data_IF_547672748206
#
_entry.id   IF_547672748206
#
_cell.length_a   1.000
_cell.length_b   1.000
_cell.length_c   1.000
_cell.angle_alpha   90.00
_cell.angle_beta   90.00
_cell.angle_gamma   90.00
#
_symmetry.space_group_name_H-M   'P 1'
#
loop_
_entity.id
_entity.type
_entity.pdbx_description
1 polymer ?
#
# COMPACT_ATOMS: atom_id res chain seq x y z
N UNK A 1 -2.59 16.20 2.91
CA UNK A 1 -2.44 14.67 2.33
C UNK A 1 -1.14 14.77 2.19
N UNK A 2 -0.24 13.23 2.04
CA UNK A 2 1.15 13.41 2.22
C UNK A 2 1.53 12.87 0.56
N UNK A 3 2.41 13.88 -0.04
CA UNK A 3 2.68 13.48 -1.53
C UNK A 3 3.33 11.92 -1.61
N UNK A 4 2.91 10.91 -2.15
CA UNK A 4 3.84 9.67 -2.60
C UNK A 4 4.30 9.64 -4.04
N UNK A 5 4.66 8.69 -3.77
CA UNK A 5 5.91 8.72 -5.40
C UNK A 5 6.33 7.25 -5.42
N UNK A 6 7.17 6.58 -6.33
CA UNK A 6 7.61 5.66 -6.45
C UNK A 6 9.04 5.28 -6.38
N UNK A 7 9.74 4.82 -5.29
CA UNK A 7 10.95 4.60 -5.23
C UNK A 7 11.56 5.10 -3.69
N UNK A 8 10.75 5.75 -3.51
CA UNK A 8 10.59 6.44 -1.81
C UNK A 8 10.32 5.37 -1.09
N UNK A 9 11.07 5.76 0.25
CA UNK A 9 10.55 4.82 1.69
C UNK A 9 8.64 5.56 2.01
N UNK A 10 8.12 5.28 2.46
CA UNK A 10 6.59 5.46 2.57
C UNK A 10 6.67 6.19 3.83
N UNK A 11 5.85 7.39 3.51
CA UNK A 11 6.42 8.48 4.39
C UNK A 11 5.53 7.96 5.85
N UNK A 12 5.83 7.79 7.25
CA UNK A 12 5.26 7.63 8.00
C UNK A 12 3.73 8.42 8.43
N UNK A 13 3.10 7.66 8.69
CA UNK A 13 1.55 7.97 9.44
C UNK A 13 1.03 7.26 10.92
N UNK A 14 0.06 8.19 11.28
CA UNK A 14 -0.84 7.88 12.74
C UNK A 14 -2.00 7.73 12.20
N UNK A 15 -2.28 6.03 12.51
CA UNK A 15 -3.94 5.66 12.21
C UNK A 15 -4.00 4.91 13.32
N UNK A 16 -5.13 5.64 13.63
CA UNK A 16 -5.57 5.16 15.12
C UNK A 16 -4.81 5.18 16.67
N UNK A 17 -3.53 5.94 16.59
CA UNK A 17 -2.82 6.33 17.83
C UNK A 17 -1.71 5.34 17.24
N UNK A 18 -1.04 4.06 16.27
CA UNK A 18 -0.37 3.68 15.68
C UNK A 18 0.69 3.88 14.46
N UNK A 19 1.67 4.06 14.39
CA UNK A 19 2.73 4.46 13.26
C UNK A 19 2.27 3.31 11.66
N UNK A 20 1.75 3.58 10.64
CA UNK A 20 1.43 2.73 9.28
C UNK A 20 2.49 1.72 8.92
N UNK A 21 3.49 2.20 9.87
CA UNK A 21 4.79 0.91 9.80
C UNK A 21 4.12 -0.81 10.32
N UNK A 22 3.18 -0.28 11.22
CA UNK A 22 2.81 -1.42 12.37
C UNK A 22 2.31 -2.45 11.18
N UNK A 23 1.64 -1.41 10.48
CA UNK A 23 0.30 -2.57 9.47
C UNK A 23 1.00 -2.87 8.54
N UNK A 24 2.74 -2.68 8.35
CA UNK A 24 3.63 -3.21 7.02
C UNK A 24 4.27 -4.63 7.54
N UNK A 25 4.12 -5.59 6.37
CA UNK A 25 5.05 -6.54 6.64
C UNK A 25 6.41 -6.58 5.96
N UNK A 26 7.43 -6.97 7.39
CA UNK A 26 8.62 -7.08 6.78
C UNK A 26 9.30 -8.19 6.07
N UNK A 27 7.94 -9.70 5.74
CA UNK A 27 8.50 -10.40 4.33
C UNK A 27 7.37 -10.47 3.73
N UNK A 28 6.85 -9.64 3.81
CA UNK A 28 5.40 -9.85 2.40
C UNK A 28 5.21 -8.61 1.53
N UNK A 29 4.49 -8.02 0.71
CA UNK A 29 4.33 -7.06 0.05
C UNK A 29 2.94 -6.79 1.17
N UNK A 30 3.04 -4.94 0.60
CA UNK A 30 1.85 -4.86 1.58
C UNK A 30 1.10 -4.08 0.81
N UNK A 31 -0.33 -3.99 -0.02
CA UNK A 31 -1.33 -3.14 -0.94
C UNK A 31 -1.64 -2.35 0.13
N UNK A 32 -1.73 -0.96 0.13
CA UNK A 32 -2.23 -0.21 0.87
C UNK A 32 -3.70 0.56 0.18
N UNK A 33 -4.60 0.31 0.74
CA UNK A 33 -5.89 0.82 -0.11
C UNK A 33 -6.87 2.14 0.55
N UNK A 34 -6.46 3.11 0.17
CA UNK A 34 -6.77 4.39 1.02
C UNK A 34 -8.82 4.60 0.80
N UNK A 35 -9.48 4.24 1.56
CA UNK A 35 -10.87 4.06 1.48
C UNK A 35 -11.54 2.61 1.79
N UNK A 36 -12.53 2.25 1.19
CA UNK A 36 -13.80 1.28 1.61
C UNK A 36 -13.51 0.81 0.58
N UNK A 37 -13.07 0.60 -0.43
CA UNK A 37 -12.70 -0.53 -1.92
C UNK A 37 -12.17 -1.94 -1.55
N UNK A 38 -13.61 -2.84 -1.95
CA UNK A 38 -12.98 -3.99 -1.57
C UNK A 38 -12.29 -4.53 -2.65
N UNK A 39 -10.73 -4.95 -2.18
CA UNK A 39 -10.56 -5.43 -3.35
C UNK A 39 -9.71 -7.04 -3.56
N UNK A 40 -10.37 -7.73 -4.53
CA UNK A 40 -10.63 -9.05 -4.33
C UNK A 40 -9.43 -10.13 -4.58
N UNK A 41 -7.98 -9.38 -4.63
CA UNK A 41 -7.14 -10.36 -5.06
C UNK A 41 -6.20 -10.88 -4.43
N UNK A 42 -6.09 -12.11 -4.61
CA UNK A 42 -5.17 -13.05 -3.08
C UNK A 42 -4.15 -13.47 -3.97
N UNK A 43 -3.02 -13.65 -3.08
CA UNK A 43 -1.87 -13.58 -3.70
C UNK A 43 -0.89 -14.05 -2.07
N UNK A 44 0.22 -15.18 -2.75
CA UNK A 44 0.27 -15.76 -0.98
C UNK A 44 1.44 -14.89 -0.41
N UNK A 45 2.25 -13.66 -1.48
CA UNK A 45 2.99 -13.12 -0.86
C UNK A 45 2.67 -11.26 -0.67
N UNK A 46 1.40 -11.20 -0.58
CA UNK A 46 0.69 -9.91 -0.74
C UNK A 46 -0.23 -9.86 0.50
N UNK A 47 -0.06 -8.95 1.04
CA UNK A 47 -0.68 -8.25 2.53
C UNK A 47 -2.01 -6.88 2.12
N UNK A 48 -3.42 -7.27 2.63
CA UNK A 48 -3.86 -6.19 2.13
C UNK A 48 -4.15 -5.20 3.11
N UNK A 49 -4.16 -3.69 3.43
CA UNK A 49 -4.41 -3.09 4.18
C UNK A 49 -4.96 -1.56 4.21
N UNK A 50 -6.24 -1.64 4.80
CA UNK A 50 -7.16 -0.70 4.94
C UNK A 50 -6.95 0.65 5.19
N UNK A 51 -7.07 1.70 4.95
CA UNK A 51 -6.58 3.25 5.58
C UNK A 51 -7.81 3.98 5.34
N UNK A 52 -7.91 5.10 6.27
CA UNK A 52 -8.89 6.54 5.61
C UNK A 52 -8.34 6.53 4.34
N UNK A 53 -9.55 7.36 3.78
CA UNK A 53 -9.24 7.77 2.46
C UNK A 53 -8.46 8.88 2.44
N UNK A 54 -8.48 9.72 2.91
CA UNK A 54 -7.86 10.92 3.92
C UNK A 54 -6.35 10.61 3.79
N UNK A 55 -5.94 9.58 3.95
CA UNK A 55 -4.38 9.08 4.58
C UNK A 55 -3.50 9.52 3.78
N UNK A 56 -3.52 8.84 2.57
CA UNK A 56 -2.50 9.66 0.99
C UNK A 56 -3.22 10.47 0.02
N UNK A 57 -2.90 11.09 -0.72
CA UNK A 57 -2.85 11.53 -1.85
C UNK A 57 -3.33 10.41 -2.50
N UNK A 58 -3.23 9.56 -2.67
CA UNK A 58 -3.10 8.19 -3.95
C UNK A 58 -3.82 7.30 -3.07
N UNK A 59 -4.47 6.80 -4.00
CA UNK A 59 -5.82 5.34 -3.70
C UNK A 59 -5.30 3.78 -3.57
N UNK A 60 -4.06 3.23 -4.42
CA UNK A 60 -3.60 2.12 -4.44
C UNK A 60 -1.93 2.17 -4.01
N UNK A 61 -1.35 2.05 -3.09
CA UNK A 61 -0.27 2.30 -2.76
C UNK A 61 0.74 0.86 -2.47
N UNK A 62 1.41 0.10 -3.72
CA UNK A 62 2.11 -1.11 -2.96
C UNK A 62 3.50 -0.80 -2.78
N UNK A 63 3.77 -1.47 -1.34
CA UNK A 63 4.70 -1.25 -0.62
C UNK A 63 5.15 -2.34 -0.76
N UNK A 64 7.10 -2.63 -0.88
CA UNK A 64 7.96 -3.73 -1.15
C UNK A 64 7.87 -3.80 0.66
N UNK A 65 8.47 -5.31 1.02
CA UNK A 65 9.31 -5.55 2.58
C UNK A 65 9.91 -4.82 2.97
N UNK A 66 10.67 -3.88 2.38
CA UNK A 66 12.27 -3.16 3.02
C UNK A 66 11.07 -1.81 3.04
N UNK A 67 9.82 -1.48 2.93
CA UNK A 67 9.21 -0.34 3.11
C UNK A 67 9.07 0.62 2.00
N UNK A 68 9.97 0.41 0.66
CA UNK A 68 10.21 1.34 -0.18
C UNK A 68 8.61 1.12 -1.10
N UNK A 69 8.29 1.94 -1.53
CA UNK A 69 6.77 2.54 -2.71
C UNK A 69 7.28 1.35 -3.82
N UNK A 70 6.84 0.77 -4.26
CA UNK A 70 6.80 -0.09 -5.51
C UNK A 70 6.29 0.59 -6.57
N UNK A 71 4.88 1.25 -6.28
CA UNK A 71 3.56 1.72 -7.01
C UNK A 71 2.99 2.55 -6.36
N UNK A 72 2.51 3.75 -6.58
CA UNK A 72 1.29 4.09 -6.15
C UNK A 72 0.24 5.46 -7.31
N UNK A 73 -0.61 4.82 -7.47
CA UNK A 73 -1.74 5.27 -8.49
C UNK A 73 -2.69 5.14 -8.19
N UNK A 74 -3.85 6.51 -8.32
CA UNK A 74 -5.23 6.19 -8.28
C UNK A 74 -6.06 5.44 -8.75
N UNK A 75 -5.83 4.47 -9.67
CA UNK A 75 -6.55 3.53 -10.55
C UNK A 75 -5.36 2.50 -10.50
N UNK A 76 -5.78 1.40 -10.04
CA UNK A 76 -4.48 0.10 -10.43
C UNK A 76 -5.24 -1.27 -10.78
N UNK A 77 -4.80 -2.01 -11.43
CA UNK A 77 -5.56 -3.29 -11.86
C UNK A 77 -4.65 -3.91 -11.26
N UNK A 78 -5.93 -5.51 -11.23
CA UNK A 78 -4.97 -6.66 -10.21
C UNK A 78 -3.99 -7.26 -10.97
N UNK A 79 -4.25 -6.96 -12.18
CA UNK A 79 -2.55 -7.35 -13.13
C UNK A 79 -1.57 -6.75 -13.15
N UNK A 80 -1.93 -5.69 -12.95
CA UNK A 80 -0.40 -4.40 -12.51
C UNK A 80 0.03 -4.78 -11.39
N UNK A 81 -0.74 -5.31 -10.41
CA UNK A 81 -0.02 -5.57 -8.89
C UNK A 81 0.19 -7.01 -8.91
N UNK A 82 -0.27 -8.04 -9.67
CA UNK A 82 0.69 -9.32 -9.80
C UNK A 82 1.67 -9.41 -10.66
N UNK A 83 2.07 -8.79 -11.37
CA UNK A 83 2.97 -8.54 -12.37
C UNK A 83 4.20 -7.82 -11.30
N UNK A 84 3.81 -7.06 -10.73
CA UNK A 84 5.23 -6.53 -9.76
C UNK A 84 5.48 -7.75 -8.49
N UNK A 85 5.11 -8.76 -8.51
CA UNK A 85 4.73 -9.99 -7.46
C UNK A 85 5.61 -11.45 -7.76
N UNK A 86 5.83 -10.75 -9.03
CA UNK A 86 6.12 -12.06 -9.86
C UNK A 86 8.02 -12.28 -10.13
#
# INVERSE_FOLDING_TARGET
MKKIKSGVILPDCEIKGDSIYTLLSETHWTLIVCGKEKIKIQHKQLKICHVPENTYSTRYILIKPDRHIALAENEMSNETILQQLL
#
